data_IF_239596088710
#
_entry.id   IF_239596088710
#
_cell.length_a   1.000
_cell.length_b   1.000
_cell.length_c   1.000
_cell.angle_alpha   90.00
_cell.angle_beta   90.00
_cell.angle_gamma   90.00
#
_symmetry.space_group_name_H-M   'P 1'
#
loop_
_entity.id
_entity.type
_entity.pdbx_description
1 polymer ?
#
# COMPACT_ATOMS: atom_id res chain seq x y z
N UNK A 1 4.81 0.88 40.24
CA UNK A 1 4.83 -0.40 40.67
C UNK A 1 4.87 -1.10 39.02
N UNK A 2 6.00 -2.20 39.78
CA UNK A 2 6.38 -3.03 38.49
C UNK A 2 5.38 -4.07 38.33
N UNK A 3 4.99 -4.09 37.08
CA UNK A 3 3.75 -5.26 37.02
C UNK A 3 4.26 -6.49 37.21
N UNK A 4 3.82 -7.44 38.05
CA UNK A 4 4.67 -9.04 37.99
C UNK A 4 4.99 -9.72 36.38
N UNK A 5 6.19 -9.91 36.01
CA UNK A 5 6.30 -10.83 35.06
C UNK A 5 4.98 -11.65 34.49
N UNK A 6 4.41 -11.81 33.82
CA UNK A 6 3.83 -12.91 33.41
C UNK A 6 4.18 -13.47 32.70
N UNK A 7 4.82 -15.30 32.93
CA UNK A 7 5.26 -16.21 32.35
C UNK A 7 4.62 -15.93 30.69
N UNK A 8 3.82 -15.72 30.43
CA UNK A 8 2.87 -15.75 29.23
C UNK A 8 4.05 -14.40 28.27
N UNK A 9 4.97 -13.44 29.10
CA UNK A 9 5.52 -11.96 28.17
C UNK A 9 6.79 -12.75 28.16
N UNK A 10 7.46 -13.72 28.67
CA UNK A 10 8.63 -14.34 27.97
C UNK A 10 9.26 -14.43 27.26
N UNK A 11 10.06 -13.40 26.20
CA UNK A 11 10.53 -13.68 24.79
C UNK A 11 9.28 -12.47 23.78
N UNK A 12 8.54 -12.39 24.66
CA UNK A 12 7.78 -11.21 24.07
C UNK A 12 8.09 -9.89 23.17
N UNK A 13 9.57 -9.13 24.24
CA UNK A 13 10.25 -8.16 23.82
C UNK A 13 10.78 -8.41 22.02
N UNK A 14 11.40 -9.68 21.98
CA UNK A 14 11.93 -10.28 21.00
C UNK A 14 11.31 -10.83 19.45
N UNK A 15 10.10 -11.22 19.93
CA UNK A 15 9.00 -11.75 19.00
C UNK A 15 8.67 -10.09 18.44
N UNK A 16 8.05 -9.39 19.40
CA UNK A 16 8.08 -7.78 18.72
C UNK A 16 9.04 -7.08 17.88
N UNK A 17 9.82 -6.87 18.26
CA UNK A 17 11.08 -6.68 17.28
C UNK A 17 11.60 -7.64 16.03
N UNK A 18 11.06 -8.58 16.10
CA UNK A 18 11.17 -9.38 14.38
C UNK A 18 9.83 -9.55 13.92
N UNK A 19 8.82 -8.55 14.59
CA UNK A 19 7.80 -8.78 14.01
C UNK A 19 7.25 -7.60 13.20
N UNK A 20 8.17 -6.71 14.00
CA UNK A 20 8.37 -4.97 13.44
C UNK A 20 9.22 -4.87 12.17
N UNK A 21 10.24 -5.86 12.53
CA UNK A 21 11.63 -5.76 11.37
C UNK A 21 11.10 -6.23 10.23
N UNK A 22 10.84 -7.85 10.14
CA UNK A 22 10.29 -8.43 8.97
C UNK A 22 8.78 -8.74 8.77
N UNK A 23 8.08 -7.60 9.13
CA UNK A 23 6.65 -7.75 8.48
C UNK A 23 6.42 -6.22 8.46
N UNK A 24 6.10 -5.74 9.61
CA UNK A 24 5.07 -4.11 9.51
C UNK A 24 5.94 -3.37 9.12
N UNK A 25 7.63 -3.22 8.89
CA UNK A 25 8.18 -2.05 8.62
C UNK A 25 9.14 -2.55 7.63
N UNK A 26 9.13 -3.95 6.84
CA UNK A 26 9.91 -4.82 5.70
C UNK A 26 10.38 -3.98 4.64
N UNK A 27 8.98 -3.26 4.49
CA UNK A 27 9.15 -2.58 2.89
C UNK A 27 10.63 -0.88 3.35
N UNK A 28 10.79 -1.09 4.01
CA UNK A 28 12.21 -0.18 4.00
C UNK A 28 13.76 -0.68 3.98
N UNK A 29 13.51 -2.27 3.73
CA UNK A 29 14.98 -3.17 2.97
C UNK A 29 14.41 -2.90 1.07
N UNK A 30 13.88 -2.51 0.80
CA UNK A 30 13.54 -2.81 -0.48
C UNK A 30 12.95 -1.10 -1.14
N UNK A 31 13.90 -0.98 -2.45
CA UNK A 31 13.09 0.17 -3.34
C UNK A 31 12.04 -0.14 -4.29
N UNK A 32 11.54 0.80 -5.00
CA UNK A 32 9.86 0.81 -5.68
C UNK A 32 10.47 -0.32 -7.31
N UNK A 33 11.57 0.07 -7.50
CA UNK A 33 12.41 -0.24 -9.04
C UNK A 33 12.35 -1.81 -8.55
N UNK A 34 12.77 -2.61 -7.44
CA UNK A 34 13.36 -3.55 -7.27
C UNK A 34 11.73 -4.29 -6.75
N UNK A 35 11.41 -3.91 -6.10
CA UNK A 35 9.80 -4.55 -6.20
C UNK A 35 8.77 -5.02 -7.57
N UNK A 36 9.11 -4.05 -8.37
CA UNK A 36 8.86 -4.30 -9.88
C UNK A 36 9.64 -5.14 -10.45
N UNK A 37 11.04 -5.24 -10.82
CA UNK A 37 12.24 -5.99 -11.13
C UNK A 37 12.28 -5.58 -12.27
N UNK A 38 12.84 -6.53 -13.53
CA UNK A 38 12.55 -6.20 -15.05
C UNK A 38 11.18 -6.31 -15.72
N UNK A 39 10.79 -5.62 -16.27
CA UNK A 39 9.55 -5.11 -17.05
C UNK A 39 9.63 -6.10 -18.41
N UNK A 40 8.12 -6.16 -18.51
CA UNK A 40 8.38 -7.26 -19.86
C UNK A 40 7.76 -6.79 -20.84
N UNK A 41 8.19 -6.68 -22.00
CA UNK A 41 8.01 -6.22 -23.44
C UNK A 41 6.21 -6.32 -22.95
N UNK A 42 5.42 -5.14 -23.64
CA UNK A 42 3.99 -5.07 -24.66
C UNK A 42 3.87 -4.25 -25.29
N UNK A 43 3.56 -4.96 -25.76
CA UNK A 43 2.56 -4.53 -27.91
C UNK A 43 1.01 -4.17 -28.29
N UNK A 44 0.33 -4.77 -26.97
CA UNK A 44 -1.15 -4.56 -26.99
C UNK A 44 -0.95 -2.94 -25.92
N UNK A 45 -0.37 -2.94 -25.58
CA UNK A 45 -1.14 -1.22 -24.86
C UNK A 45 -2.70 -1.24 -24.36
N UNK A 46 -2.88 -2.25 -23.71
CA UNK A 46 -3.85 -2.01 -22.78
C UNK A 46 -3.64 -2.02 -21.26
N UNK A 47 -4.73 -1.05 -21.18
CA UNK A 47 -4.58 -0.85 -19.72
C UNK A 47 -4.57 -1.92 -18.51
N UNK A 48 -3.80 -1.90 -17.99
CA UNK A 48 -3.83 -2.90 -16.59
C UNK A 48 -4.50 -2.55 -15.62
N UNK A 49 -5.91 -3.00 -15.07
CA UNK A 49 -6.08 -3.06 -13.79
C UNK A 49 -6.04 -4.28 -12.66
N UNK A 50 -5.17 -3.88 -11.62
CA UNK A 50 -5.34 -4.69 -10.46
C UNK A 50 -5.91 -4.15 -9.50
N UNK A 51 -7.10 -4.84 -8.99
CA UNK A 51 -8.04 -4.78 -8.20
C UNK A 51 -7.94 -5.32 -6.73
N UNK A 52 -8.26 -4.60 -5.55
CA UNK A 52 -8.91 -5.77 -4.58
C UNK A 52 -7.31 -6.12 -3.69
N UNK A 53 -6.34 -5.61 -4.04
CA UNK A 53 -4.85 -6.04 -3.17
C UNK A 53 -4.50 -6.08 -1.39
N UNK A 54 -4.92 -7.02 -1.34
CA UNK A 54 -4.88 -6.65 0.60
C UNK A 54 -3.38 -6.23 0.61
N UNK A 55 -3.46 -4.79 2.01
CA UNK A 55 -2.19 -4.34 2.35
C UNK A 55 -2.75 -3.73 3.35
N UNK A 56 -1.24 -3.62 4.32
CA UNK A 56 -1.04 -2.99 6.03
C UNK A 56 0.02 -2.16 5.61
N UNK A 57 -0.39 -0.80 6.29
CA UNK A 57 0.82 0.49 6.55
C UNK A 57 0.73 0.68 8.40
N UNK A 58 1.67 1.39 8.43
CA UNK A 58 1.89 1.59 9.88
C UNK A 58 1.49 3.23 9.85
N UNK A 59 0.73 3.58 10.72
CA UNK A 59 0.16 5.05 10.99
C UNK A 59 1.65 5.89 12.11
N UNK A 60 2.55 6.55 11.21
CA UNK A 60 3.27 7.36 11.88
C UNK A 60 2.89 7.82 12.92
N UNK A 61 2.21 8.63 13.52
CA UNK A 61 1.56 9.47 14.40
C UNK A 61 1.14 8.31 15.56
N UNK A 62 0.56 7.18 15.45
CA UNK A 62 0.18 6.50 16.86
C UNK A 62 1.13 5.19 17.06
N UNK A 63 1.78 4.66 15.85
CA UNK A 63 2.37 3.74 15.55
C UNK A 63 1.80 2.21 15.50
N UNK A 64 0.54 2.79 15.27
CA UNK A 64 -0.61 1.79 14.96
C UNK A 64 -1.08 1.09 13.55
N UNK A 65 -1.07 -0.19 12.83
CA UNK A 65 -1.50 -0.60 11.39
C UNK A 65 -2.93 0.35 11.14
N UNK A 66 -3.05 0.53 9.86
CA UNK A 66 -4.13 0.43 8.92
C UNK A 66 -4.31 -0.12 7.93
N UNK A 67 -5.40 -1.13 7.69
CA UNK A 67 -5.60 -2.07 6.58
C UNK A 67 -6.63 -2.03 5.80
N UNK A 68 -6.43 -2.26 4.48
CA UNK A 68 -7.12 -2.94 3.60
C UNK A 68 -7.59 -2.85 2.34
N UNK A 69 -7.81 -2.66 1.27
CA UNK A 69 -7.70 -2.42 -0.02
C UNK A 69 -6.78 -1.76 -1.12
N UNK A 70 -5.95 -2.03 -1.79
CA UNK A 70 -5.36 -1.52 -2.79
C UNK A 70 -5.73 -1.70 -4.14
N UNK A 71 -6.07 -0.54 -5.26
CA UNK A 71 -6.47 -0.98 -6.13
C UNK A 71 -5.61 0.28 -6.87
N UNK A 72 -4.94 -0.40 -8.62
CA UNK A 72 -3.72 -0.01 -9.42
C UNK A 72 -4.53 -0.15 -10.91
N UNK A 73 -3.81 1.04 -11.29
CA UNK A 73 -4.11 0.13 -12.51
C UNK A 73 -3.04 1.82 -13.64
N UNK A 74 -2.85 1.02 -14.59
CA UNK A 74 -1.71 1.92 -15.30
C UNK A 74 -1.91 1.36 -17.24
N UNK A 75 -1.88 3.06 -17.94
CA UNK A 75 -1.51 2.80 -19.22
C UNK A 75 -0.15 2.45 -19.58
N UNK A 76 0.57 1.22 -19.79
CA UNK A 76 1.59 0.83 -20.80
C UNK A 76 2.12 1.59 -21.67
N UNK A 77 3.76 1.91 -21.80
CA UNK A 77 4.07 2.37 -22.55
C UNK A 77 5.31 1.60 -23.45
N UNK A 78 4.69 0.49 -23.72
CA UNK A 78 5.70 -0.57 -24.39
C UNK A 78 6.49 -1.42 -22.95
N UNK A 79 5.73 -1.36 -22.10
CA UNK A 79 6.11 -2.32 -20.19
C UNK A 79 5.15 -2.93 -20.08
N UNK A 80 5.12 -3.84 -19.20
CA UNK A 80 4.35 -4.39 -18.68
C UNK A 80 5.33 -5.11 -17.35
N UNK A 81 4.55 -5.32 -16.02
CA UNK A 81 5.00 -6.33 -14.99
C UNK A 81 4.22 -7.47 -14.95
N UNK A 82 4.42 -8.36 -14.32
CA UNK A 82 3.93 -9.68 -14.01
C UNK A 82 2.98 -9.21 -12.63
N UNK A 83 1.43 -9.50 -12.19
CA UNK A 83 0.71 -9.70 -11.33
C UNK A 83 1.61 -9.57 -9.68
N UNK A 84 2.03 -10.12 -9.64
CA UNK A 84 2.58 -10.71 -8.32
C UNK A 84 3.90 -9.50 -7.93
N UNK A 85 4.36 -8.50 -9.22
CA UNK A 85 5.14 -7.35 -8.86
C UNK A 85 4.41 -6.24 -8.30
N UNK A 86 3.17 -6.61 -8.51
CA UNK A 86 2.25 -5.23 -8.28
C UNK A 86 1.90 -5.29 -6.98
N UNK A 87 1.60 -6.42 -6.14
CA UNK A 87 2.03 -6.67 -5.10
C UNK A 87 2.89 -6.90 -3.97
N UNK A 88 3.95 -6.75 -5.07
CA UNK A 88 5.50 -6.38 -3.92
C UNK A 88 5.45 -5.55 -3.83
N UNK A 89 5.09 -4.46 -4.95
CA UNK A 89 5.37 -3.08 -4.80
C UNK A 89 4.17 -2.07 -4.14
N UNK A 90 3.00 -2.87 -3.48
CA UNK A 90 2.23 -2.40 -2.83
C UNK A 90 3.10 -2.78 -1.28
N UNK A 91 3.06 -3.50 -0.95
CA UNK A 91 4.08 -4.15 0.38
C UNK A 91 5.41 -3.45 0.58
N UNK A 92 5.74 -3.19 -0.64
CA UNK A 92 7.37 -2.08 0.07
C UNK A 92 6.71 -0.87 -0.09
N UNK A 93 5.62 -0.55 -0.58
CA UNK A 93 5.58 0.85 -0.34
C UNK A 93 4.75 0.80 1.28
N UNK A 94 4.06 0.09 1.57
CA UNK A 94 2.89 0.38 2.67
C UNK A 94 3.30 -0.38 4.05
N UNK A 95 4.49 -1.54 3.71
CA UNK A 95 5.11 -1.42 4.96
C UNK A 95 6.33 -0.47 5.72
N UNK A 96 5.91 0.47 5.97
CA UNK A 96 6.73 1.76 6.39
C UNK A 96 5.96 2.37 7.20
N UNK A 97 6.14 3.14 7.87
CA UNK A 97 5.89 4.79 8.86
C UNK A 97 5.47 5.80 7.69
N UNK A 98 4.09 5.22 7.04
CA UNK A 98 3.63 6.61 5.64
C UNK A 98 2.08 6.33 5.90
N UNK A 99 1.79 8.01 5.76
CA UNK A 99 0.52 7.84 5.93
C UNK A 99 -0.54 7.30 4.52
N UNK A 100 -1.89 7.30 4.38
CA UNK A 100 -2.40 6.82 3.33
C UNK A 100 -2.27 7.12 2.32
N UNK A 101 -2.17 8.61 2.16
CA UNK A 101 -2.28 9.88 1.23
C UNK A 101 -0.56 9.64 0.48
N UNK A 102 0.03 9.66 1.48
CA UNK A 102 1.73 9.82 0.95
C UNK A 102 1.71 8.39 -0.03
N UNK A 103 1.25 7.13 0.49
CA UNK A 103 1.35 6.03 -0.15
C UNK A 103 0.67 5.97 -1.03
N UNK A 104 -0.91 6.46 -1.61
CA UNK A 104 -1.38 6.39 -3.01
C UNK A 104 -0.62 7.08 -3.62
N UNK A 105 0.25 8.39 -3.67
CA UNK A 105 0.50 9.49 -4.41
C UNK A 105 1.78 8.53 -5.07
N UNK A 106 2.66 7.87 -3.97
CA UNK A 106 3.78 7.23 -3.93
C UNK A 106 3.96 5.84 -5.17
N UNK A 107 2.81 5.21 -4.46
CA UNK A 107 2.53 4.10 -5.61
C UNK A 107 1.86 4.46 -7.02
N UNK A 108 1.16 5.69 -7.41
CA UNK A 108 1.13 5.96 -8.71
C UNK A 108 2.59 6.40 -9.20
N UNK A 109 3.41 7.11 -8.67
CA UNK A 109 4.77 7.80 -9.37
C UNK A 109 5.31 6.29 -9.39
N UNK A 110 5.55 5.59 -8.48
CA UNK A 110 6.70 4.32 -9.02
C UNK A 110 5.99 3.62 -10.16
N UNK A 111 4.57 3.42 -10.21
CA UNK A 111 4.44 3.49 -11.35
C UNK A 111 4.75 4.04 -12.95
N UNK A 112 4.43 5.30 -12.63
CA UNK A 112 4.95 6.50 -13.67
C UNK A 112 6.60 6.55 -14.43
N UNK A 113 7.51 6.61 -12.75
CA UNK A 113 8.74 6.13 -12.67
C UNK A 113 9.03 5.17 -13.60
N UNK A 114 8.94 3.95 -12.85
CA UNK A 114 9.59 2.65 -13.11
C UNK A 114 9.44 1.90 -14.38
N UNK A 115 8.15 2.24 -14.81
CA UNK A 115 7.59 1.66 -15.80
C UNK A 115 7.74 2.24 -17.19
N UNK A 116 7.59 3.83 -17.08
CA UNK A 116 7.62 4.99 -18.21
C UNK A 116 6.26 4.76 -18.60
N UNK A 117 5.21 4.72 -17.45
CA UNK A 117 3.93 4.30 -17.77
C UNK A 117 3.20 5.66 -18.81
N UNK A 118 1.97 5.73 -19.37
CA UNK A 118 1.72 6.94 -20.11
C UNK A 118 0.34 7.52 -18.94
N UNK A 119 0.19 6.67 -18.33
CA UNK A 119 -0.50 7.00 -17.33
C UNK A 119 -0.63 6.02 -16.14
N UNK A 120 -1.08 6.26 -14.40
CA UNK A 120 -0.95 5.92 -13.60
C UNK A 120 -2.39 6.20 -12.62
N UNK A 121 -2.92 5.14 -12.20
CA UNK A 121 -3.65 5.79 -11.19
C UNK A 121 -3.87 4.27 -9.60
N UNK A 122 -4.08 5.48 -8.63
CA UNK A 122 -4.61 4.15 -7.17
C UNK A 122 -5.87 4.43 -6.72
N UNK A 123 -5.95 3.85 -5.46
CA UNK A 123 -6.94 4.08 -4.89
C UNK A 123 -6.82 3.42 -3.88
N UNK A 124 -7.41 3.22 -2.22
CA UNK A 124 -6.96 2.75 -1.50
C UNK A 124 -7.97 2.76 -0.58
N UNK A 125 -8.75 2.19 -0.27
CA UNK A 125 -9.78 2.21 0.58
C UNK A 125 -9.43 1.20 2.52
N UNK A 126 -8.57 1.95 3.49
CA UNK A 126 -8.59 1.33 4.50
C UNK A 126 -9.18 1.52 6.05
N UNK A 127 -9.72 0.57 7.14
CA UNK A 127 -9.50 1.12 8.32
C UNK A 127 -8.09 1.26 9.42
N UNK A 128 -8.46 2.54 10.08
CA UNK A 128 -7.04 2.82 10.79
C UNK A 128 -7.53 2.57 12.10
N UNK A 129 -6.72 1.72 12.85
CA UNK A 129 -6.60 1.24 14.09
C UNK A 129 -6.42 2.41 15.07
N UNK A 130 -5.73 3.38 14.88
CA UNK A 130 -5.73 4.43 15.44
C UNK A 130 -7.38 5.33 15.48
N UNK A 131 -8.08 5.16 14.53
CA UNK A 131 -9.60 5.74 14.74
C UNK A 131 -10.04 5.03 16.09
N UNK A 132 -10.19 3.70 15.64
CA UNK A 132 -11.10 2.63 15.84
C UNK A 132 -10.64 2.35 17.30
N UNK A 133 -9.40 2.48 18.26
CA UNK A 133 -8.99 2.48 19.24
C UNK A 133 -9.48 3.35 20.24
N UNK A 134 -9.20 4.77 19.52
CA UNK A 134 -9.46 5.46 20.34
C UNK A 134 -11.05 6.04 20.68
N UNK A 135 -11.98 5.61 19.96
CA UNK A 135 -13.33 5.19 20.31
C UNK A 135 -14.23 6.70 19.59
N UNK A 136 -13.06 7.62 18.52
CA UNK A 136 -13.66 8.96 18.08
C UNK A 136 -14.66 8.90 17.21
N UNK A 137 -14.49 7.63 16.22
CA UNK A 137 -15.04 7.41 14.84
C UNK A 137 -16.21 6.35 15.15
N UNK A 138 -17.51 6.55 14.46
CA UNK A 138 -18.19 5.88 14.17
C UNK A 138 -17.61 4.24 13.87
N UNK A 139 -17.95 3.18 14.38
CA UNK A 139 -17.60 2.31 14.09
C UNK A 139 -18.15 1.70 12.64
N UNK A 140 -16.63 1.25 11.76
CA UNK A 140 -16.88 1.06 10.06
C UNK A 140 -16.41 2.30 9.53
N UNK A 141 -15.89 3.57 10.11
CA UNK A 141 -15.32 4.22 9.25
C UNK A 141 -14.01 3.90 8.81
N UNK A 142 -14.31 3.99 7.29
CA UNK A 142 -12.72 4.00 6.48
C UNK A 142 -12.40 5.05 5.64
N UNK A 143 -11.03 5.41 4.96
CA UNK A 143 -10.59 6.79 4.48
C UNK A 143 -10.29 6.14 3.54
N UNK A 144 -10.97 6.65 2.79
CA UNK A 144 -10.87 6.53 0.88
C UNK A 144 -9.63 7.94 0.37
N UNK A 145 -8.63 6.90 -0.14
CA UNK A 145 -7.70 8.20 -1.10
C UNK A 145 -7.53 7.68 -2.79
N UNK A 146 -7.18 8.81 -3.78
CA UNK A 146 -6.94 8.29 -4.69
C UNK A 146 -6.57 9.02 -5.01
N UNK A 147 -5.27 8.99 -6.61
CA UNK A 147 -3.98 9.53 -7.15
C UNK A 147 -4.07 9.45 -8.34
N UNK A 148 -4.03 10.06 -9.11
CA UNK A 148 -3.76 9.50 -10.60
C UNK A 148 -2.56 10.68 -11.44
N UNK A 149 -1.80 10.51 -12.10
CA UNK A 149 -0.65 11.35 -13.13
C UNK A 149 -1.25 10.18 -14.83
N UNK A 150 -0.48 10.99 -15.50
CA UNK A 150 -0.66 11.03 -17.18
C UNK A 150 -1.66 11.32 -17.61
N UNK A 151 -1.94 10.42 -18.70
CA UNK A 151 -3.26 10.03 -19.61
C UNK A 151 -4.36 9.40 -18.39
N UNK A 152 -4.16 9.33 -17.59
CA UNK A 152 -5.43 8.63 -16.40
C UNK A 152 -5.81 9.69 -15.46
N UNK A 153 -5.36 11.26 -15.37
CA UNK A 153 -6.19 12.18 -14.77
C UNK A 153 -7.33 12.04 -15.31
N UNK A 154 -8.47 12.10 -13.97
CA UNK A 154 -9.48 12.88 -14.50
C UNK A 154 -10.50 11.03 -14.74
N UNK A 155 -9.91 10.27 -15.42
CA UNK A 155 -10.49 8.88 -15.59
C UNK A 155 -10.79 8.20 -14.19
N UNK A 156 -12.06 9.00 -13.79
CA UNK A 156 -12.66 7.68 -12.30
C UNK A 156 -13.31 6.09 -12.73
N UNK A 157 -13.37 6.13 -13.95
CA UNK A 157 -14.05 5.09 -14.35
C UNK A 157 -12.70 3.61 -14.46
N UNK A 158 -11.50 4.14 -13.93
CA UNK A 158 -10.26 3.22 -14.51
C UNK A 158 -9.99 2.12 -13.14
N UNK A 159 -10.82 2.83 -12.24
CA UNK A 159 -10.33 2.19 -10.77
C UNK A 159 -11.91 1.99 -10.31
N UNK A 160 -12.19 0.33 -9.54
CA UNK A 160 -13.95 0.63 -8.85
C UNK A 160 -14.12 1.86 -8.23
N UNK A 161 -15.39 2.03 -7.64
CA UNK A 161 -15.77 2.59 -6.62
C UNK A 161 -15.02 2.47 -5.25
N UNK A 162 -14.25 2.76 -4.57
CA UNK A 162 -14.11 2.39 -3.13
C UNK A 162 -15.00 2.51 -2.20
N UNK A 163 -15.55 1.51 -1.53
CA UNK A 163 -16.79 1.04 -1.45
C UNK A 163 -17.16 2.46 0.20
N UNK A 164 -18.30 3.00 -0.16
CA UNK A 164 -18.74 3.73 1.04
C UNK A 164 -18.96 3.03 2.52
#
# INVERSE_FOLDING_TARGET
MRAPASPDLVGTPERVATLWRENLLSGYGQTAAEALGEPLADTSGALVTLTGIPFHGMCPHHLLPYHGRVHLAYEPAGRIVGLGRLERLVACLSRRLVLQEALTGALVSALMDCLEARGAACAIDAEHLCLVLQGREPRGARLNTRAAAGSLVGRADVLPPVSA
#
